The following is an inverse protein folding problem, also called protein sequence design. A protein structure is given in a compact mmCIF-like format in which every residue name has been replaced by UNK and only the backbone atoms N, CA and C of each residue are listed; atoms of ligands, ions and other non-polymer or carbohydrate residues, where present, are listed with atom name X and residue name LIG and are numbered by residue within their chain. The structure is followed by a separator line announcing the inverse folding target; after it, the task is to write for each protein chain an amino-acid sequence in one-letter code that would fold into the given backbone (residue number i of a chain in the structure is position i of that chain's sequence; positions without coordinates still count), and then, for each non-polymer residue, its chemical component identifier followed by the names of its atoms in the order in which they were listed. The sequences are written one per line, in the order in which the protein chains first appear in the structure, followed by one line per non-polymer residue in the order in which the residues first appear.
data_IF_635808573701
#
_entry.id   IF_635808573701
#
_cell.length_a   1.000
_cell.length_b   1.000
_cell.length_c   1.000
_cell.angle_alpha   90.00
_cell.angle_beta   90.00
_cell.angle_gamma   90.00
#
_symmetry.space_group_name_H-M   'P 1'
#
loop_
_entity.id
_entity.type
_entity.pdbx_description
1 polymer ?
#
# COMPACT_ATOMS: atom_id res chain seq x y z
N UNK A 1 5.99 0.31 -11.78
CA UNK A 1 6.95 -0.96 -11.70
C UNK A 1 8.89 -0.36 -12.73
N UNK A 2 9.26 -1.01 -12.31
CA UNK A 2 11.10 -0.35 -13.07
C UNK A 2 11.48 -1.71 -12.80
N UNK A 3 12.00 -2.07 -13.73
CA UNK A 3 12.82 -3.33 -13.93
C UNK A 3 14.07 -3.45 -15.23
N UNK A 4 15.54 -2.80 -14.26
CA UNK A 4 16.12 -2.79 -15.83
C UNK A 4 17.84 -3.80 -15.08
N UNK A 5 18.64 -3.65 -16.59
CA UNK A 5 20.12 -4.38 -16.52
C UNK A 5 20.56 -3.23 -17.49
N UNK A 6 21.84 -2.47 -16.54
CA UNK A 6 22.42 -1.84 -17.45
C UNK A 6 23.94 -2.27 -17.28
N UNK A 7 25.11 -1.72 -18.41
CA UNK A 7 26.52 -1.87 -18.72
C UNK A 7 27.21 -1.22 -17.40
N UNK A 8 26.84 -1.21 -16.41
CA UNK A 8 27.67 0.02 -15.70
C UNK A 8 27.52 1.56 -15.96
N UNK A 9 26.55 2.08 -16.34
CA UNK A 9 26.20 3.58 -17.06
C UNK A 9 26.02 4.21 -15.57
N UNK A 10 26.47 5.61 -16.22
CA UNK A 10 26.50 6.82 -15.27
C UNK A 10 24.39 7.08 -14.74
N UNK A 11 24.59 7.75 -13.27
CA UNK A 11 22.96 7.45 -12.85
C UNK A 11 22.52 8.51 -13.42
N UNK A 12 23.03 9.49 -14.17
CA UNK A 12 22.45 10.98 -15.03
C UNK A 12 21.87 10.11 -16.05
N UNK A 13 22.06 8.91 -16.87
CA UNK A 13 21.72 8.54 -17.71
C UNK A 13 20.56 7.19 -17.31
N UNK A 14 20.82 6.91 -16.35
CA UNK A 14 19.46 5.94 -16.06
C UNK A 14 18.34 6.87 -15.57
N UNK A 15 18.82 7.65 -14.83
CA UNK A 15 17.71 8.60 -14.09
C UNK A 15 16.94 9.36 -16.05
N UNK A 16 17.93 9.68 -16.82
CA UNK A 16 17.06 10.24 -17.95
C UNK A 16 16.38 8.98 -18.84
N UNK A 17 16.86 7.86 -18.55
CA UNK A 17 15.69 6.44 -19.19
C UNK A 17 14.52 6.53 -18.93
N UNK A 18 14.71 6.48 -16.79
CA UNK A 18 13.27 6.48 -16.77
C UNK A 18 12.62 7.86 -17.02
N UNK A 19 13.26 8.82 -16.56
CA UNK A 19 12.10 9.84 -17.64
C UNK A 19 11.43 9.76 -18.72
N UNK A 20 12.12 8.98 -19.68
CA UNK A 20 11.97 9.07 -21.26
C UNK A 20 10.78 8.16 -20.94
N UNK A 21 11.15 7.19 -20.58
CA UNK A 21 10.48 5.68 -20.56
C UNK A 21 8.80 6.17 -19.94
N UNK A 22 8.70 7.37 -18.85
CA UNK A 22 7.88 7.56 -18.38
C UNK A 22 6.90 8.45 -19.22
N UNK A 23 7.54 9.18 -20.21
CA UNK A 23 7.08 10.16 -21.11
C UNK A 23 5.99 9.25 -22.18
N UNK A 24 6.76 8.13 -22.62
CA UNK A 24 6.17 7.00 -23.51
C UNK A 24 4.99 6.21 -22.93
N UNK A 25 5.55 5.93 -21.58
CA UNK A 25 3.71 5.51 -21.16
C UNK A 25 2.94 6.04 -21.11
N UNK A 26 2.97 7.20 -20.61
CA UNK A 26 1.86 8.23 -20.80
C UNK A 26 1.17 8.41 -22.15
N UNK A 27 1.55 8.66 -23.08
CA UNK A 27 1.08 8.04 -24.70
C UNK A 27 0.44 7.17 -24.31
N UNK A 28 1.23 5.98 -24.06
CA UNK A 28 0.18 4.51 -24.47
C UNK A 28 -1.29 4.75 -23.27
N UNK A 29 -0.95 5.34 -22.43
CA UNK A 29 -2.50 5.44 -21.20
C UNK A 29 -3.12 6.76 -22.20
N UNK A 30 -2.98 7.45 -22.96
CA UNK A 30 -3.80 8.12 -23.85
C UNK A 30 -4.38 7.28 -24.73
N UNK A 31 -3.86 7.03 -25.30
CA UNK A 31 -4.39 5.98 -26.10
C UNK A 31 -5.79 4.55 -25.37
N UNK A 32 -4.95 4.19 -24.41
CA UNK A 32 -5.90 3.37 -23.52
C UNK A 32 -7.12 3.76 -22.98
N UNK A 33 -7.08 5.08 -22.60
CA UNK A 33 -8.12 6.25 -22.32
C UNK A 33 -9.29 5.98 -23.42
N UNK A 34 -8.51 6.87 -24.25
CA UNK A 34 -9.42 7.10 -25.50
C UNK A 34 -10.32 5.97 -25.96
N UNK A 35 -9.78 4.47 -26.30
CA UNK A 35 -10.37 3.44 -26.56
C UNK A 35 -11.53 2.92 -25.64
N UNK A 36 -11.05 2.69 -23.77
CA UNK A 36 -12.03 3.18 -22.71
C UNK A 36 -13.24 3.86 -23.20
N UNK A 37 -13.32 5.29 -23.53
CA UNK A 37 -14.05 5.91 -23.76
C UNK A 37 -14.98 5.41 -25.04
N UNK A 38 -14.27 4.96 -26.31
CA UNK A 38 -15.11 4.59 -27.18
C UNK A 38 -15.88 2.81 -27.31
N UNK A 39 -15.40 2.10 -26.26
CA UNK A 39 -15.76 0.70 -26.44
C UNK A 39 -16.01 0.31 -24.61
N UNK A 40 -15.79 1.10 -23.62
CA UNK A 40 -15.35 0.62 -22.00
C UNK A 40 -16.83 -0.05 -21.88
N UNK A 41 -16.30 -0.84 -20.77
CA UNK A 41 -17.49 -1.67 -20.29
C UNK A 41 -17.86 -0.71 -18.64
N UNK A 42 -19.08 -1.33 -18.50
CA UNK A 42 -19.02 -0.83 -17.04
C UNK A 42 -18.47 -1.24 -15.64
N UNK A 43 -17.85 -0.85 -15.23
CA UNK A 43 -16.82 -1.36 -13.76
C UNK A 43 -18.44 -2.35 -13.14
N UNK A 44 -17.97 -3.45 -12.69
CA UNK A 44 -18.36 -3.60 -11.97
C UNK A 44 -18.74 -3.18 -10.41
N UNK A 45 -19.64 -2.91 -9.65
CA UNK A 45 -19.73 -2.57 -8.07
C UNK A 45 -19.30 -3.74 -7.15
N UNK A 46 -18.48 -3.73 -6.64
CA UNK A 46 -17.92 -4.98 -5.79
C UNK A 46 -18.89 -5.22 -4.86
N UNK A 47 -19.75 -6.30 -4.09
CA UNK A 47 -20.15 -6.79 -3.34
C UNK A 47 -20.51 -5.83 -1.92
N UNK A 48 -18.81 -6.42 -1.76
CA UNK A 48 -18.89 -5.62 -0.56
C UNK A 48 -16.70 -5.23 -0.39
N UNK A 49 -16.53 -4.10 -0.32
CA UNK A 49 -15.18 -3.07 -0.20
C UNK A 49 -14.55 -3.89 1.73
N UNK A 50 -13.96 -4.86 1.96
CA UNK A 50 -13.10 -5.11 3.48
C UNK A 50 -12.18 -4.05 3.31
N UNK A 51 -12.74 -2.81 3.97
CA UNK A 51 -12.53 -1.50 4.26
C UNK A 51 -12.69 -1.59 5.91
N UNK A 52 -11.41 -1.69 6.73
CA UNK A 52 -12.17 -1.12 8.29
C UNK A 52 -12.73 0.26 8.58
N UNK A 53 -13.80 0.24 9.25
CA UNK A 53 -14.16 1.38 9.44
C UNK A 53 -13.18 2.53 10.41
N UNK A 54 -12.93 3.79 9.67
CA UNK A 54 -12.39 4.60 10.62
C UNK A 54 -12.34 4.47 12.26
N UNK A 55 -13.37 4.13 12.78
CA UNK A 55 -13.49 4.24 14.46
C UNK A 55 -12.79 3.15 14.68
N UNK A 56 -12.71 2.35 13.82
CA UNK A 56 -11.96 1.18 14.67
C UNK A 56 -10.71 1.32 15.09
N UNK A 57 -9.63 2.31 14.09
CA UNK A 57 -8.38 2.56 14.52
C UNK A 57 -7.97 3.75 15.65
N UNK A 58 -7.07 2.73 16.66
CA UNK A 58 -6.80 3.28 17.61
C UNK A 58 -5.05 3.33 17.38
N UNK A 59 -4.34 4.35 18.21
CA UNK A 59 -2.98 4.54 17.98
C UNK A 59 -2.04 3.88 19.77
N UNK A 60 -1.63 2.92 19.66
CA UNK A 60 -0.77 2.56 20.30
C UNK A 60 0.88 2.04 20.31
N UNK A 61 0.99 2.51 19.01
CA UNK A 61 2.57 1.84 17.98
C UNK A 61 3.34 2.97 18.10
N UNK A 62 2.73 4.22 19.02
CA UNK A 62 4.21 5.41 18.39
C UNK A 62 5.46 5.02 19.50
N UNK A 63 5.17 4.48 20.83
CA UNK A 63 6.20 4.14 21.35
C UNK A 63 6.76 3.03 20.90
N UNK A 64 6.47 1.95 20.49
CA UNK A 64 7.24 1.54 19.77
C UNK A 64 8.34 1.50 18.61
N UNK A 65 7.54 2.38 18.22
CA UNK A 65 8.50 2.95 16.43
C UNK A 65 9.17 3.97 16.42
N UNK A 66 9.31 4.46 17.80
CA UNK A 66 10.28 5.49 18.20
C UNK A 66 11.22 5.10 18.86
N UNK A 67 11.18 4.06 19.23
CA UNK A 67 12.25 3.15 20.23
C UNK A 67 13.49 2.30 19.27
N UNK A 68 14.70 3.05 19.37
CA UNK A 68 15.65 2.55 18.20
C UNK A 68 16.86 1.56 19.20
N UNK A 69 16.04 0.91 20.33
CA UNK A 69 16.62 -0.21 21.19
C UNK A 69 16.15 -1.66 20.19
N UNK A 70 14.74 -1.52 19.66
CA UNK A 70 14.49 -2.85 19.78
C UNK A 70 15.21 -3.26 18.18
N UNK A 71 15.72 -4.65 17.86
CA UNK A 71 15.49 -4.94 16.44
C UNK A 71 14.77 -5.50 16.21
N UNK A 72 14.25 -6.08 14.73
CA UNK A 72 13.25 -6.74 13.93
C UNK A 72 12.46 -7.93 14.84
N UNK A 73 12.97 -8.69 15.47
CA UNK A 73 11.94 -10.10 16.14
C UNK A 73 11.70 -9.16 17.40
N UNK A 74 12.13 -8.61 17.98
CA UNK A 74 11.39 -7.80 19.37
C UNK A 74 10.71 -6.25 19.29
N UNK A 75 10.84 -6.17 17.88
CA UNK A 75 9.59 -5.13 17.56
C UNK A 75 8.46 -5.40 16.85
N UNK A 76 8.51 -6.72 16.70
CA UNK A 76 7.35 -7.32 15.66
C UNK A 76 6.76 -8.14 17.13
N UNK A 77 7.57 -8.63 17.77
CA UNK A 77 6.62 -8.76 19.15
C UNK A 77 6.23 -7.97 19.61
N UNK A 78 6.42 -6.76 20.01
CA UNK A 78 6.07 -5.45 21.08
C UNK A 78 4.71 -5.24 20.01
N UNK A 79 5.10 -5.13 18.47
CA UNK A 79 4.04 -4.46 18.07
C UNK A 79 2.62 -6.10 18.04
N UNK A 80 2.99 -6.69 17.94
CA UNK A 80 1.85 -8.17 18.26
C UNK A 80 1.91 -8.48 19.22
N UNK A 81 2.69 -8.06 20.64
CA UNK A 81 1.29 -7.81 21.86
C UNK A 81 0.41 -6.83 21.98
N UNK A 82 0.82 -5.08 21.19
CA UNK A 82 -0.52 -4.08 20.86
C UNK A 82 -1.40 -4.73 20.33
N UNK A 83 -0.93 -5.70 19.20
CA UNK A 83 -2.04 -6.40 18.20
C UNK A 83 -3.15 -7.01 18.77
N UNK A 84 -2.88 -8.14 19.74
CA UNK A 84 -3.61 -9.01 20.41
C UNK A 84 -4.39 -8.38 21.72
N UNK A 85 -3.94 -7.05 22.56
CA UNK A 85 -4.41 -5.92 23.70
C UNK A 85 -5.91 -5.41 22.49
N UNK A 86 -5.23 -5.03 21.20
CA UNK A 86 -6.04 -4.36 20.77
C UNK A 86 -7.37 -4.85 20.70
N UNK A 87 -6.90 -6.10 19.74
CA UNK A 87 -8.18 -7.03 18.96
C UNK A 87 -9.44 -7.53 20.17
N UNK A 88 -8.76 -7.87 21.53
CA UNK A 88 -9.75 -8.34 22.35
C UNK A 88 -10.37 -7.18 22.84
N UNK A 89 -10.12 -5.90 22.57
CA UNK A 89 -11.03 -4.86 22.99
C UNK A 89 -11.89 -4.81 22.12
N UNK A 90 -11.63 -4.43 20.51
CA UNK A 90 -12.11 -4.29 19.64
C UNK A 90 -13.40 -5.72 19.49
N UNK A 91 -13.06 -6.40 19.46
CA UNK A 91 -14.09 -7.81 19.97
C UNK A 91 -15.03 -7.27 20.99
N UNK A 92 -14.60 -7.14 22.36
CA UNK A 92 -15.75 -6.19 23.11
C UNK A 92 -16.50 -5.07 22.66
N UNK A 93 -16.03 -4.17 22.04
CA UNK A 93 -16.36 -3.18 21.23
C UNK A 93 -17.16 -3.18 20.17
N UNK A 94 -17.20 -4.21 19.13
CA UNK A 94 -17.67 -4.49 18.12
C UNK A 94 -17.87 -5.89 18.43
N UNK A 95 -18.87 -6.46 18.78
CA UNK A 95 -19.17 -7.77 18.99
C UNK A 95 -19.99 -8.61 17.55
N UNK A 96 -20.46 -7.79 17.17
CA UNK A 96 -20.79 -8.25 15.56
C UNK A 96 -20.64 -8.04 14.36
N UNK A 97 -19.20 -7.69 14.51
CA UNK A 97 -18.14 -8.00 13.74
C UNK A 97 -17.43 -9.10 13.74
N UNK A 98 -17.54 -9.99 12.68
CA UNK A 98 -16.36 -11.19 12.76
C UNK A 98 -15.38 -10.63 12.26
N UNK A 99 -14.43 -10.58 13.22
CA UNK A 99 -13.19 -9.75 13.15
C UNK A 99 -12.09 -10.66 13.07
#
# INVERSE_FOLDING_TARGET
MLEASAENILQQDFCHAIKVGVKYTQQIIQGIQQLVKEIGVTKGTPQKLFTPSPEIVKHRLYAVFTDCEYDKISRDEAVNKIRLDTEEQLKEIFPEVDL
#
